data_IF_195231223031
#
_entry.id   IF_195231223031
#
_cell.length_a   1.000
_cell.length_b   1.000
_cell.length_c   1.000
_cell.angle_alpha   90.00
_cell.angle_beta   90.00
_cell.angle_gamma   90.00
#
_symmetry.space_group_name_H-M   'P 1'
#
loop_
_entity.id
_entity.type
_entity.pdbx_description
1 polymer ?
#
# COMPACT_ATOMS: atom_id res chain seq x y z
N UNK A 1 3.92 5.45 10.23
CA UNK A 1 2.85 5.76 9.70
C UNK A 1 1.49 6.27 10.96
N UNK A 2 0.90 7.43 10.55
CA UNK A 2 -0.49 7.72 11.50
C UNK A 2 -1.85 7.37 10.19
N UNK A 3 -2.18 6.67 10.56
CA UNK A 3 -3.72 6.11 9.99
C UNK A 3 -4.53 7.19 10.11
N UNK A 4 -4.70 7.92 10.82
CA UNK A 4 -5.40 9.01 11.84
C UNK A 4 -5.50 10.07 11.12
N UNK A 5 -4.38 10.58 10.47
CA UNK A 5 -3.77 11.73 9.85
C UNK A 5 -3.47 11.43 8.70
N UNK A 6 -3.29 10.08 7.97
CA UNK A 6 -3.21 9.90 6.12
C UNK A 6 -1.79 10.34 6.40
N UNK A 7 -0.67 10.12 7.28
CA UNK A 7 0.54 10.70 6.99
C UNK A 7 1.58 9.78 7.58
N UNK A 8 2.38 9.71 6.74
CA UNK A 8 4.32 8.90 7.56
C UNK A 8 4.95 10.10 7.52
N UNK A 9 5.72 10.36 8.67
CA UNK A 9 6.31 11.18 9.17
C UNK A 9 7.78 10.67 9.23
N UNK A 10 8.84 10.98 8.61
CA UNK A 10 10.12 10.93 9.23
C UNK A 10 10.70 12.02 10.05
N UNK A 11 11.89 11.61 11.04
CA UNK A 11 12.17 12.70 12.28
C UNK A 11 13.67 12.22 12.13
N UNK A 12 14.73 13.18 12.59
CA UNK A 12 15.74 13.26 13.24
C UNK A 12 16.05 13.86 14.72
N UNK A 13 16.90 13.41 15.01
CA UNK A 13 16.57 14.16 16.86
C UNK A 13 15.41 13.93 17.46
N UNK A 14 14.01 13.23 17.43
CA UNK A 14 12.95 13.85 17.44
C UNK A 14 12.03 14.85 16.69
N UNK A 15 12.61 15.35 16.25
CA UNK A 15 11.95 16.31 15.09
C UNK A 15 11.39 15.71 13.99
N UNK A 16 10.12 16.39 13.44
CA UNK A 16 9.65 15.72 12.03
C UNK A 16 10.55 16.84 11.48
N UNK A 17 10.95 16.31 9.77
CA UNK A 17 11.48 16.76 9.14
C UNK A 17 10.65 16.22 7.58
N UNK A 18 10.14 15.08 7.48
CA UNK A 18 9.55 15.53 6.31
C UNK A 18 8.47 14.55 6.32
N UNK A 19 7.07 15.36 6.05
CA UNK A 19 5.85 14.83 5.92
C UNK A 19 5.12 14.43 4.58
N UNK A 20 5.09 12.84 4.31
CA UNK A 20 4.39 12.46 3.30
C UNK A 20 2.92 11.86 3.30
N UNK A 21 1.99 12.28 2.56
CA UNK A 21 0.52 11.76 2.57
C UNK A 21 0.50 10.71 1.46
N UNK A 22 0.00 9.27 2.60
CA UNK A 22 -0.02 8.18 1.83
C UNK A 22 -1.63 8.14 1.63
N UNK A 23 -1.48 6.40 0.99
CA UNK A 23 -2.75 5.46 0.50
C UNK A 23 -2.34 4.85 0.98
N UNK A 24 -2.99 3.54 1.41
CA UNK A 24 -2.75 2.43 1.76
C UNK A 24 -2.73 1.35 0.32
N UNK A 25 -1.89 0.30 -0.06
CA UNK A 25 -2.22 -0.74 -1.53
C UNK A 25 -2.43 -1.44 -0.71
N UNK A 26 -2.37 -1.84 0.41
CA UNK A 26 -2.53 -3.43 1.24
C UNK A 26 -1.35 -4.07 1.87
N UNK A 27 -1.35 -5.55 2.25
CA UNK A 27 -0.72 -6.67 3.23
C UNK A 27 -0.52 -7.57 2.36
N UNK A 28 0.83 -8.27 2.60
CA UNK A 28 0.92 -9.24 2.23
C UNK A 28 0.92 -10.12 3.79
N UNK A 29 0.61 -11.62 3.87
CA UNK A 29 0.81 -12.25 5.16
C UNK A 29 1.35 -13.52 4.63
N UNK A 30 2.51 -13.87 5.47
CA UNK A 30 3.11 -15.30 4.99
C UNK A 30 2.90 -16.74 5.87
N UNK A 31 1.43 -16.32 6.76
CA UNK A 31 0.86 -17.15 6.91
C UNK A 31 -0.11 -17.93 6.05
N UNK A 32 -0.24 -17.38 5.08
CA UNK A 32 -1.56 -17.54 3.98
C UNK A 32 -1.39 -17.14 2.61
N UNK A 33 0.26 -16.99 2.58
CA UNK A 33 1.12 -16.73 1.27
C UNK A 33 0.68 -16.25 0.02
N UNK A 34 0.13 -14.93 1.01
CA UNK A 34 -0.62 -14.00 -0.13
C UNK A 34 -0.45 -12.54 0.28
N UNK A 35 -1.37 -11.66 -0.95
CA UNK A 35 -1.53 -10.37 -0.20
C UNK A 35 -2.83 -10.27 -0.55
N UNK A 36 -3.32 -9.51 0.78
CA UNK A 36 -4.99 -9.12 0.49
C UNK A 36 -5.00 -7.18 0.08
N UNK A 37 -5.45 -6.64 -0.51
CA UNK A 37 -5.54 -5.29 -1.35
C UNK A 37 -6.23 -4.52 -0.34
N UNK A 38 -5.97 -3.32 -0.02
CA UNK A 38 -6.54 -2.65 1.15
C UNK A 38 -7.93 -2.62 1.02
N UNK A 39 -8.78 -2.03 -0.22
CA UNK A 39 -10.13 -1.57 -0.23
C UNK A 39 -10.77 -3.31 0.14
N UNK A 40 -10.42 -4.40 0.14
CA UNK A 40 -11.26 -5.08 0.80
C UNK A 40 -10.77 -5.23 1.89
N UNK A 41 -10.15 -4.61 3.02
CA UNK A 41 -9.93 -4.60 4.43
C UNK A 41 -10.98 -3.97 5.18
N UNK A 42 -11.94 -3.94 5.20
CA UNK A 42 -13.02 -3.39 6.19
C UNK A 42 -12.34 -3.01 7.38
N UNK A 43 -11.49 -3.22 7.88
CA UNK A 43 -10.59 -2.33 9.62
C UNK A 43 -9.69 -1.27 9.02
N UNK A 44 -9.54 -0.97 7.89
CA UNK A 44 -9.08 0.50 7.57
C UNK A 44 -9.41 1.29 7.00
N UNK A 45 -9.17 2.27 7.58
CA UNK A 45 -10.25 4.00 7.41
C UNK A 45 -10.35 4.17 5.78
N UNK A 46 -11.85 4.45 5.39
CA UNK A 46 -11.90 4.36 4.05
C UNK A 46 -11.27 5.21 3.38
N UNK A 47 -11.05 6.63 3.88
CA UNK A 47 -10.59 7.53 3.09
C UNK A 47 -9.07 7.42 2.50
N UNK A 48 -8.00 6.04 3.03
CA UNK A 48 -7.09 6.05 3.02
C UNK A 48 -6.99 4.91 1.82
N UNK A 49 -8.41 4.51 1.09
CA UNK A 49 -8.52 3.37 0.20
C UNK A 49 -8.98 3.94 -0.98
N UNK A 50 -9.09 5.45 -1.40
CA UNK A 50 -9.54 5.82 -2.81
C UNK A 50 -8.68 5.47 -3.92
N UNK A 51 -7.20 5.20 -3.70
CA UNK A 51 -6.72 4.98 -4.72
C UNK A 51 -6.46 3.51 -4.57
N UNK A 52 -6.68 2.36 -4.10
CA UNK A 52 -6.87 1.30 -3.84
C UNK A 52 -7.89 0.81 -5.00
N UNK A 53 -9.21 1.18 -4.59
CA UNK A 53 -10.35 1.44 -4.76
C UNK A 53 -10.38 1.78 -6.77
N UNK A 54 -9.42 2.78 -6.82
CA UNK A 54 -9.21 2.91 -8.28
C UNK A 54 -8.50 2.22 -9.23
N UNK A 55 -7.77 1.38 -7.90
CA UNK A 55 -6.88 0.06 -8.78
C UNK A 55 -7.77 -0.95 -9.18
N UNK A 56 -8.56 -1.08 -8.18
CA UNK A 56 -9.56 -2.20 -8.36
C UNK A 56 -10.21 -2.32 -9.42
N UNK A 57 -11.26 -0.92 -9.81
CA UNK A 57 -11.92 -0.97 -11.09
C UNK A 57 -11.39 -0.98 -12.16
N UNK A 58 -9.85 -0.29 -12.43
CA UNK A 58 -8.75 -0.48 -13.23
C UNK A 58 -8.43 -1.83 -13.62
N UNK A 59 -8.35 -2.55 -12.61
CA UNK A 59 -8.34 -4.11 -12.97
C UNK A 59 -9.45 -4.59 -13.80
N UNK A 60 -11.08 -4.26 -13.04
CA UNK A 60 -12.15 -4.80 -13.30
C UNK A 60 -12.54 -4.39 -14.96
N UNK A 61 -12.35 -2.96 -15.33
CA UNK A 61 -11.89 -2.35 -16.73
C UNK A 61 -11.27 -3.78 -17.95
N UNK A 62 -9.78 -3.75 -17.55
CA UNK A 62 -8.90 -4.58 -18.23
C UNK A 62 -8.82 -5.72 -18.27
N UNK A 63 -9.81 -6.54 -16.96
CA UNK A 63 -9.86 -7.96 -17.08
C UNK A 63 -8.31 -8.51 -16.24
N UNK A 64 -8.27 -7.89 -15.14
CA UNK A 64 -6.83 -7.97 -14.81
C UNK A 64 -6.92 -8.37 -12.88
N UNK A 65 -6.90 -10.04 -13.06
CA UNK A 65 -7.57 -10.58 -11.22
C UNK A 65 -6.78 -10.23 -10.38
N UNK A 66 -5.32 -10.36 -10.84
CA UNK A 66 -4.59 -9.81 -9.36
C UNK A 66 -4.93 -8.44 -8.72
N UNK A 67 -5.56 -7.04 -10.10
CA UNK A 67 -5.87 -6.13 -9.61
C UNK A 67 -7.42 -6.07 -8.81
N UNK A 68 -8.51 -6.98 -9.50
CA UNK A 68 -9.66 -6.75 -9.18
C UNK A 68 -10.08 -7.71 -7.97
N UNK A 69 -9.24 -8.64 -7.86
CA UNK A 69 -9.29 -9.47 -6.59
C UNK A 69 -9.16 -8.85 -5.76
N UNK A 70 -10.12 -9.42 -3.93
CA UNK A 70 -9.37 -8.88 -2.89
C UNK A 70 -8.09 -9.65 -2.41
N UNK A 71 -7.39 -10.77 -2.79
CA UNK A 71 -6.23 -11.49 -2.96
C UNK A 71 -6.04 -11.74 -3.97
N UNK A 72 -4.49 -12.24 -3.58
CA UNK A 72 -3.44 -12.57 -4.91
C UNK A 72 -2.22 -13.68 -4.04
N UNK A 73 -2.48 -14.70 -4.74
CA UNK A 73 -1.67 -16.09 -3.96
C UNK A 73 -0.27 -15.45 -4.51
N UNK A 74 0.74 -16.12 -3.60
CA UNK A 74 2.31 -16.10 -4.03
C UNK A 74 2.17 -17.36 -4.62
N UNK A 75 2.21 -17.36 -5.75
CA UNK A 75 2.85 -18.47 -6.61
C UNK A 75 4.19 -18.62 -7.21
N UNK A 76 4.94 -17.70 -6.73
CA UNK A 76 6.34 -17.31 -6.95
C UNK A 76 7.37 -17.89 -5.77
N UNK A 77 6.71 -18.18 -4.48
CA UNK A 77 7.54 -18.24 -3.22
C UNK A 77 8.58 -16.89 -2.79
N UNK A 78 7.46 -15.18 -3.41
CA UNK A 78 8.57 -14.63 -3.26
C UNK A 78 7.87 -13.78 -2.86
N UNK A 79 6.54 -13.97 -1.62
CA UNK A 79 5.83 -12.35 -1.17
C UNK A 79 6.33 -11.03 -1.26
N UNK A 80 7.62 -10.98 -0.57
CA UNK A 80 8.24 -9.63 -1.00
C UNK A 80 7.98 -9.27 -2.54
N UNK A 81 8.66 -10.04 -3.38
CA UNK A 81 8.00 -9.23 -4.72
C UNK A 81 6.88 -9.23 -5.14
N UNK A 82 5.58 -10.11 -4.40
CA UNK A 82 4.36 -9.83 -4.50
C UNK A 82 3.88 -8.38 -4.58
N UNK A 83 4.33 -7.98 -3.07
CA UNK A 83 3.85 -7.23 -2.22
C UNK A 83 4.20 -5.74 -2.82
N UNK A 84 5.79 -5.87 -3.70
CA UNK A 84 6.23 -4.55 -4.17
C UNK A 84 5.76 -4.73 -5.49
N UNK A 85 5.67 -5.88 -6.27
CA UNK A 85 5.13 -5.40 -7.41
C UNK A 85 3.37 -5.32 -7.59
N UNK A 86 2.31 -5.24 -6.56
CA UNK A 86 1.28 -5.02 -6.97
C UNK A 86 1.11 -3.01 -6.40
N UNK A 87 1.90 -2.90 -4.97
CA UNK A 87 2.06 -1.84 -4.80
C UNK A 87 2.53 -0.94 -6.24
N UNK A 88 3.55 -1.63 -7.04
CA UNK A 88 4.37 -0.79 -7.87
C UNK A 88 3.38 -0.38 -9.07
N UNK A 89 2.60 -1.26 -9.55
CA UNK A 89 1.17 -1.20 -10.13
C UNK A 89 0.18 -0.19 -9.55
N UNK A 90 -0.08 0.10 -8.66
CA UNK A 90 -0.86 1.02 -7.96
C UNK A 90 -0.39 2.26 -7.93
N UNK A 91 1.25 2.40 -7.87
CA UNK A 91 2.07 3.86 -8.15
C UNK A 91 1.65 3.96 -9.04
N UNK A 92 2.36 3.26 -10.31
CA UNK A 92 1.63 3.61 -11.90
C UNK A 92 0.23 3.74 -12.65
N UNK A 93 -0.89 3.07 -11.44
CA UNK A 93 -2.03 3.67 -12.01
C UNK A 93 -2.27 4.73 -10.94
N UNK A 94 -1.81 5.27 -10.10
CA UNK A 94 -2.60 5.89 -9.58
C UNK A 94 -1.51 7.83 -9.74
N UNK A 95 -0.84 7.77 -10.56
CA UNK A 95 0.76 8.14 -10.60
C UNK A 95 1.09 8.73 -9.12
N UNK A 96 1.50 7.93 -8.67
CA UNK A 96 1.91 8.31 -7.01
C UNK A 96 3.14 8.66 -7.48
N UNK A 97 4.06 9.06 -6.23
CA UNK A 97 5.56 9.57 -6.29
C UNK A 97 6.16 8.32 -6.12
N UNK A 98 5.34 7.22 -5.25
CA UNK A 98 6.52 6.28 -4.96
C UNK A 98 6.09 5.29 -3.63
N UNK A 99 6.25 4.07 -3.79
CA UNK A 99 5.85 3.17 -2.42
C UNK A 99 6.89 3.07 -1.29
N UNK A 100 6.23 2.69 -0.11
CA UNK A 100 6.75 2.25 0.81
C UNK A 100 6.57 1.38 1.69
N UNK A 101 7.13 0.59 2.66
CA UNK A 101 6.86 -0.59 3.38
C UNK A 101 7.02 -0.40 4.33
N UNK A 102 5.57 -0.42 5.51
CA UNK A 102 6.30 -0.49 6.32
C UNK A 102 6.75 -1.27 7.72
N UNK A 103 7.87 -1.24 8.63
CA UNK A 103 8.45 -2.07 9.28
C UNK A 103 7.34 -2.62 10.26
N UNK A 104 7.10 -4.04 9.81
CA UNK A 104 6.46 -4.72 10.82
C UNK A 104 7.21 -6.03 11.17
N UNK A 105 6.72 -6.66 12.24
CA UNK A 105 7.36 -7.35 12.14
C UNK A 105 7.43 -8.83 11.67
N UNK A 106 7.81 -10.20 11.85
CA UNK A 106 8.00 -11.26 10.95
C UNK A 106 6.41 -11.65 10.47
N UNK A 107 6.19 -12.33 8.89
CA UNK A 107 5.44 -12.73 9.22
C UNK A 107 4.09 -12.10 8.08
N UNK A 108 4.70 -10.68 7.52
CA UNK A 108 4.16 -9.79 6.52
C UNK A 108 4.52 -8.76 6.36
N UNK A 109 4.22 -7.53 4.60
CA UNK A 109 3.88 -6.03 5.18
C UNK A 109 3.26 -5.33 5.00
N UNK A 110 3.16 -4.05 5.61
CA UNK A 110 2.06 -2.88 4.97
C UNK A 110 2.44 -2.55 3.96
N UNK A 111 2.17 -2.09 2.97
CA UNK A 111 2.60 -0.92 1.61
C UNK A 111 1.70 -0.19 1.57
N UNK A 112 2.49 0.69 0.99
CA UNK A 112 1.56 2.58 1.06
C UNK A 112 2.10 2.83 -0.17
N UNK A 113 1.38 3.59 -0.55
CA UNK A 113 1.76 4.79 -1.43
C UNK A 113 2.16 6.04 -1.33
N UNK A 114 3.10 6.86 -1.38
CA UNK A 114 2.89 8.41 -1.34
C UNK A 114 2.59 9.21 -2.24
N UNK A 115 1.59 10.27 -1.93
CA UNK A 115 1.05 10.92 -2.76
C UNK A 115 1.59 12.57 -2.63
N UNK A 116 2.48 13.37 -1.47
CA UNK A 116 3.47 14.08 -2.12
C UNK A 116 4.22 13.77 -0.72
N UNK A 117 5.59 14.03 -0.84
CA UNK A 117 6.31 14.28 -0.09
C UNK A 117 7.46 15.89 0.48
N UNK A 118 7.34 16.18 1.48
CA UNK A 118 7.39 17.61 2.04
C UNK A 118 8.09 17.91 3.02
N UNK A 119 9.29 18.67 3.31
CA UNK A 119 9.81 19.13 4.22
C UNK A 119 8.33 19.76 5.32
N UNK A 120 8.95 19.19 6.17
CA UNK A 120 7.92 19.77 7.35
C UNK A 120 8.85 21.23 7.92
N UNK A 121 7.58 22.20 7.86
CA UNK A 121 7.59 23.77 8.11
C UNK A 121 7.99 24.15 9.63
#
# INVERSE_FOLDING_TARGET
YDLTTGKLLFSADGVVKVVAHIQIAGSTSAKADNWLWAWANSNLPGDLLSDAKLVRSFGEEKGIDELAQAYVLDVADDLEALGWGLTGAMVRICNALGAYRSPRGEGGGLYLILKSVNWAS
#
